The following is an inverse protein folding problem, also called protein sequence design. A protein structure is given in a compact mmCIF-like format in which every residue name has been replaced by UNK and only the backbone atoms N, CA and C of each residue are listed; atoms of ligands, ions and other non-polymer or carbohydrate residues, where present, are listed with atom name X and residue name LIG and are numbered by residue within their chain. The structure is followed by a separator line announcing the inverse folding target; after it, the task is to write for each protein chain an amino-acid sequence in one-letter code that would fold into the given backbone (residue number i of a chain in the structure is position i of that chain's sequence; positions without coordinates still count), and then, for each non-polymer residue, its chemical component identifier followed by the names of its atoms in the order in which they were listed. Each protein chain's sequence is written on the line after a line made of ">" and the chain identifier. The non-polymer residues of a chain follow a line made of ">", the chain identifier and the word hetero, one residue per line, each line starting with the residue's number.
data_IF_912255331995
#
_entry.id   IF_912255331995
#
_cell.length_a   1.000
_cell.length_b   1.000
_cell.length_c   1.000
_cell.angle_alpha   90.00
_cell.angle_beta   90.00
_cell.angle_gamma   90.00
#
_symmetry.space_group_name_H-M   'P 1'
#
loop_
_entity.id
_entity.type
_entity.pdbx_description
1 polymer ?
#
# COMPACT_ATOMS: atom_id res chain seq x y z
N UNK A 1 20.50 -6.30 26.22
CA UNK A 1 19.93 -5.30 25.00
C UNK A 1 18.01 -5.02 25.29
N UNK A 2 16.59 -6.18 25.08
CA UNK A 2 15.96 -6.19 25.50
C UNK A 2 14.80 -5.28 26.93
N UNK A 3 15.92 -5.78 27.81
CA UNK A 3 15.77 -5.15 29.25
C UNK A 3 15.89 -3.39 29.72
N UNK A 4 17.48 -3.31 28.87
CA UNK A 4 17.59 -2.30 28.96
C UNK A 4 16.95 -1.07 28.12
N UNK A 5 16.08 -1.28 26.76
CA UNK A 5 15.38 -0.50 25.85
C UNK A 5 14.17 -0.30 26.65
N UNK A 6 13.77 -1.05 28.29
CA UNK A 6 12.69 -0.98 28.81
C UNK A 6 13.22 0.02 29.96
N UNK A 7 14.01 -0.11 30.76
CA UNK A 7 14.57 0.47 31.75
C UNK A 7 14.65 2.39 31.19
N UNK A 8 15.37 2.00 29.92
CA UNK A 8 15.66 3.36 28.67
C UNK A 8 14.10 4.04 29.07
N UNK A 9 13.12 3.52 28.26
CA UNK A 9 11.94 4.14 28.49
C UNK A 9 11.16 4.76 29.61
N UNK A 10 11.88 3.57 31.29
CA UNK A 10 10.94 4.28 31.92
C UNK A 10 11.73 5.48 32.59
N UNK A 11 13.06 5.60 32.40
CA UNK A 11 13.32 6.71 32.43
C UNK A 11 13.12 7.76 31.60
N UNK A 12 13.12 7.70 30.34
CA UNK A 12 12.16 8.77 29.59
C UNK A 12 10.53 9.15 30.32
N UNK A 13 9.55 8.56 30.51
CA UNK A 13 8.19 8.26 31.22
C UNK A 13 8.60 9.61 32.41
N UNK A 14 9.09 9.04 33.14
CA UNK A 14 9.53 9.37 34.19
C UNK A 14 10.48 10.85 34.71
N UNK A 15 10.64 11.26 33.36
CA UNK A 15 11.36 12.60 33.05
C UNK A 15 12.82 12.30 33.25
N UNK A 16 13.24 11.30 33.66
CA UNK A 16 14.62 11.33 33.77
C UNK A 16 15.77 11.21 32.55
N UNK A 17 15.24 11.04 31.60
CA UNK A 17 15.57 11.23 30.54
C UNK A 17 14.26 12.08 29.39
N UNK A 18 15.40 12.81 28.27
CA UNK A 18 14.60 13.27 27.87
C UNK A 18 14.49 12.51 26.14
N UNK A 19 15.45 11.89 25.34
CA UNK A 19 15.04 11.04 24.69
C UNK A 19 15.43 9.92 24.51
N UNK A 20 15.28 8.60 23.54
CA UNK A 20 16.12 7.36 23.29
C UNK A 20 17.39 7.80 22.65
N UNK A 21 17.91 6.79 23.25
CA UNK A 21 19.55 6.48 23.04
C UNK A 21 19.68 6.37 21.65
N UNK A 22 21.06 7.29 20.76
CA UNK A 22 20.73 6.66 19.26
C UNK A 22 21.46 5.61 19.24
N UNK A 23 21.80 4.92 19.93
CA UNK A 23 22.79 3.56 19.81
C UNK A 23 21.52 2.43 19.70
N UNK A 24 20.27 2.30 20.34
CA UNK A 24 18.93 1.46 20.00
C UNK A 24 18.71 1.81 18.42
N UNK A 25 18.65 2.73 17.65
CA UNK A 25 18.09 3.27 16.15
C UNK A 25 18.84 3.70 14.93
N UNK A 26 20.21 3.49 15.59
CA UNK A 26 21.66 3.73 14.47
C UNK A 26 22.27 2.46 13.79
N UNK A 27 22.43 2.21 12.63
CA UNK A 27 22.45 0.94 11.96
C UNK A 27 21.87 0.54 10.76
N UNK A 28 20.67 -0.28 11.26
CA UNK A 28 19.89 -1.18 10.73
C UNK A 28 18.81 -0.28 11.00
N UNK A 29 18.07 -0.25 9.87
CA UNK A 29 16.34 -0.08 10.10
C UNK A 29 15.52 -0.78 10.50
N UNK A 30 15.94 -2.37 9.99
CA UNK A 30 14.94 -3.62 10.59
C UNK A 30 14.88 -3.35 12.05
N UNK A 31 16.36 -3.56 12.49
CA UNK A 31 16.72 -3.31 14.01
C UNK A 31 15.92 -2.54 14.39
N UNK A 32 16.09 -1.05 14.03
CA UNK A 32 15.25 -0.13 14.56
C UNK A 32 13.91 0.09 14.73
N UNK A 33 13.28 -0.52 13.64
CA UNK A 33 11.87 -0.75 13.64
C UNK A 33 11.45 -1.82 14.75
N UNK A 34 12.10 -3.05 14.58
CA UNK A 34 11.86 -4.05 15.89
C UNK A 34 11.95 -3.23 17.66
N UNK A 35 12.84 -2.54 17.44
CA UNK A 35 13.16 -1.82 18.57
C UNK A 35 12.29 -1.35 18.68
N UNK A 36 11.49 -0.23 17.75
CA UNK A 36 10.04 0.42 18.05
C UNK A 36 9.01 0.06 18.37
N UNK A 37 8.91 -0.89 17.55
CA UNK A 37 7.78 -2.39 18.03
C UNK A 37 7.34 -2.68 19.31
N UNK A 38 9.17 -2.93 19.85
CA UNK A 38 8.79 -4.13 20.76
C UNK A 38 8.81 -2.40 22.36
N UNK A 39 9.32 -1.35 22.32
CA UNK A 39 8.50 -0.68 22.95
C UNK A 39 7.46 -0.22 22.93
N UNK A 40 6.85 -0.14 21.98
CA UNK A 40 5.28 0.03 21.51
C UNK A 40 4.66 -0.57 22.07
N UNK A 41 4.36 -2.24 21.62
CA UNK A 41 4.07 -2.98 22.44
C UNK A 41 4.21 -3.27 23.73
N UNK A 42 5.10 -2.88 24.53
CA UNK A 42 5.70 -3.03 26.03
C UNK A 42 4.61 -1.48 26.82
N UNK A 43 4.80 -0.31 26.18
CA UNK A 43 3.76 0.56 26.30
C UNK A 43 2.31 0.53 26.46
N UNK A 44 1.64 -0.19 25.50
CA UNK A 44 0.68 -0.09 25.52
C UNK A 44 0.02 -1.52 26.50
N UNK A 45 0.60 -2.51 26.65
CA UNK A 45 0.40 -3.89 27.15
C UNK A 45 0.86 -3.51 28.28
N UNK A 46 1.40 -2.69 29.20
CA UNK A 46 1.63 -2.60 30.60
C UNK A 46 1.63 -1.08 31.15
N UNK A 47 1.58 0.41 30.63
CA UNK A 47 1.18 0.83 31.25
C UNK A 47 -0.29 1.49 30.75
N UNK A 48 -0.68 0.90 29.35
CA UNK A 48 -2.66 1.36 29.46
C UNK A 48 -3.28 0.19 29.36
N UNK A 49 -2.81 -0.92 29.69
CA UNK A 49 -2.96 -2.50 29.76
C UNK A 49 -4.27 -2.81 29.27
N UNK A 50 -4.19 -2.22 27.25
CA UNK A 50 -4.28 -2.29 26.36
C UNK A 50 -4.25 -3.35 25.40
N UNK A 51 -5.53 -4.52 24.65
CA UNK A 51 -5.54 -5.23 23.69
C UNK A 51 -5.28 -5.29 22.62
N UNK A 52 -4.52 -5.82 21.51
CA UNK A 52 -4.62 -5.21 19.56
C UNK A 52 -6.29 -4.70 19.32
N UNK A 53 -7.19 -4.84 19.74
CA UNK A 53 -8.65 -4.39 19.22
C UNK A 53 -8.80 -2.58 20.15
N UNK A 54 -8.59 -2.46 21.31
CA UNK A 54 -8.34 -1.39 22.05
C UNK A 54 -7.27 -0.26 20.92
N UNK A 55 -5.73 -0.90 20.69
CA UNK A 55 -4.95 -0.49 19.94
C UNK A 55 -5.19 0.35 18.59
N UNK A 56 -6.16 -0.79 18.00
CA UNK A 56 -6.67 -0.63 16.45
C UNK A 56 -8.10 0.51 16.64
N UNK A 57 -8.73 0.81 17.77
CA UNK A 57 -9.72 1.58 17.75
C UNK A 57 -9.18 3.07 18.15
N UNK A 58 -8.14 3.23 19.27
CA UNK A 58 -7.87 3.95 20.59
C UNK A 58 -7.48 4.62 20.49
N UNK A 59 -5.87 4.30 19.59
CA UNK A 59 -4.74 5.04 19.27
C UNK A 59 -5.00 6.22 18.42
N UNK A 60 -4.06 7.69 19.12
CA UNK A 60 -4.18 8.59 18.14
C UNK A 60 -2.69 9.60 18.75
N UNK A 61 -2.75 10.56 18.25
CA UNK A 61 -2.04 11.33 18.38
C UNK A 61 -1.11 11.82 19.48
N UNK A 62 -2.18 12.40 20.22
CA UNK A 62 -2.53 12.86 21.56
C UNK A 62 -1.60 11.87 22.40
N UNK A 63 -2.09 10.15 22.57
CA UNK A 63 -1.52 9.15 23.17
C UNK A 63 -0.20 8.64 23.11
N UNK A 64 0.09 8.83 21.81
CA UNK A 64 1.55 8.83 21.44
C UNK A 64 2.73 9.61 22.54
N UNK A 65 1.83 10.92 22.29
CA UNK A 65 2.65 11.97 22.92
C UNK A 65 2.95 11.93 24.46
N UNK A 66 1.36 11.54 24.83
CA UNK A 66 1.40 11.60 26.38
C UNK A 66 2.46 10.28 27.23
N UNK A 67 2.64 9.07 26.36
CA UNK A 67 3.60 8.11 26.59
C UNK A 67 4.57 8.33 25.59
N UNK A 68 5.11 9.72 25.82
CA UNK A 68 6.56 9.82 24.98
C UNK A 68 7.02 8.81 23.98
N UNK A 69 6.50 8.13 23.00
CA UNK A 69 6.64 7.23 22.21
C UNK A 69 6.57 7.53 20.70
N UNK A 70 5.54 9.18 20.68
CA UNK A 70 5.56 9.76 19.33
C UNK A 70 6.87 9.23 18.77
N UNK A 71 8.06 9.84 19.15
CA UNK A 71 9.15 9.90 18.32
C UNK A 71 9.74 8.43 17.49
N UNK A 72 9.16 7.42 17.72
CA UNK A 72 9.38 5.67 17.30
C UNK A 72 8.61 5.46 16.09
N UNK A 73 7.47 6.75 15.61
CA UNK A 73 6.68 6.63 15.03
C UNK A 73 7.36 6.60 12.87
N UNK A 74 8.66 7.27 13.16
CA UNK A 74 9.45 7.51 12.47
C UNK A 74 10.29 6.10 11.90
N UNK A 75 10.66 5.32 12.89
CA UNK A 75 10.80 4.05 12.69
C UNK A 75 10.11 2.71 12.10
N UNK A 76 8.34 3.10 12.24
CA UNK A 76 7.60 2.42 11.74
C UNK A 76 7.50 1.65 10.35
N UNK A 77 8.22 2.68 9.29
CA UNK A 77 7.91 2.43 7.38
C UNK A 77 6.67 3.27 7.23
N UNK A 78 5.93 3.87 7.70
CA UNK A 78 4.77 4.10 7.43
C UNK A 78 4.52 4.42 6.07
N UNK A 79 3.51 3.99 5.27
CA UNK A 79 2.69 4.07 3.79
C UNK A 79 2.72 5.92 3.46
N UNK A 80 2.93 5.78 2.40
CA UNK A 80 3.24 7.16 2.02
C UNK A 80 1.41 7.41 1.84
N UNK A 81 0.89 6.26 1.87
CA UNK A 81 -1.03 6.14 1.55
C UNK A 81 -1.55 7.06 2.16
N UNK A 82 -1.11 6.47 3.64
CA UNK A 82 -1.92 7.74 4.53
C UNK A 82 -1.22 9.16 4.75
N UNK A 83 -0.95 9.79 3.92
CA UNK A 83 -0.30 11.09 3.88
C UNK A 83 0.22 11.14 5.34
N UNK A 84 1.28 11.06 5.63
CA UNK A 84 2.40 11.12 6.84
C UNK A 84 0.95 11.38 8.15
N UNK A 85 -0.24 10.22 8.06
CA UNK A 85 -0.71 10.53 9.23
C UNK A 85 -0.79 9.01 9.51
N UNK A 86 -0.72 8.52 11.31
CA UNK A 86 -0.50 7.23 11.43
C UNK A 86 -1.99 6.13 11.37
N UNK A 87 -2.08 5.25 10.67
CA UNK A 87 -3.42 4.83 10.49
C UNK A 87 -3.44 4.19 12.13
N UNK A 88 -4.31 3.65 12.83
CA UNK A 88 -4.45 2.76 13.85
C UNK A 88 -4.54 1.65 13.81
N UNK A 89 -5.08 1.06 12.80
CA UNK A 89 -5.38 -0.66 12.38
C UNK A 89 -3.83 -1.04 11.78
N UNK A 90 -3.27 -0.04 11.22
CA UNK A 90 -2.02 -0.27 10.86
C UNK A 90 -1.13 -0.71 12.00
N UNK A 91 -0.56 0.66 12.64
CA UNK A 91 -0.38 0.66 13.60
C UNK A 91 -0.45 -1.10 14.45
N UNK A 92 -1.76 -1.09 15.04
CA UNK A 92 -2.14 -2.49 15.56
C UNK A 92 -1.84 -3.75 14.79
N UNK A 93 -1.55 -4.02 13.53
CA UNK A 93 -1.14 -4.97 12.31
C UNK A 93 0.13 -4.90 12.36
N UNK A 94 1.28 -3.94 12.45
CA UNK A 94 2.44 -4.00 12.90
C UNK A 94 3.06 -4.78 13.94
N UNK A 95 2.00 -3.98 15.41
CA UNK A 95 2.38 -4.86 16.23
C UNK A 95 1.88 -6.09 16.63
N UNK A 96 0.92 -6.74 16.57
CA UNK A 96 0.22 -7.63 16.37
C UNK A 96 -0.69 -8.45 14.95
N UNK A 97 0.38 -9.01 13.79
CA UNK A 97 -0.14 -9.32 12.61
C UNK A 97 -0.63 -10.22 12.88
N UNK A 98 -0.59 -11.40 13.64
CA UNK A 98 -1.21 -12.64 13.86
C UNK A 98 -2.77 -12.46 14.14
N UNK A 99 -3.09 -11.20 14.46
CA UNK A 99 -4.57 -11.31 15.93
C UNK A 99 -4.87 -10.06 14.59
N UNK A 100 -4.43 -9.36 14.53
CA UNK A 100 -4.85 -7.34 13.76
C UNK A 100 -4.47 -7.84 11.84
N UNK A 101 -5.37 -8.06 11.30
CA UNK A 101 -5.47 -8.62 10.07
C UNK A 101 -4.78 -7.01 9.04
N UNK A 102 -4.36 -6.79 8.63
CA UNK A 102 -4.56 -5.44 7.43
C UNK A 102 -4.17 -5.96 5.66
N UNK A 103 -5.22 -5.33 5.25
CA UNK A 103 -5.16 -5.75 4.00
C UNK A 103 -4.61 -4.48 2.73
N UNK A 104 -3.57 -4.81 2.80
CA UNK A 104 -2.75 -3.67 1.58
C UNK A 104 -3.64 -3.62 0.43
N UNK A 105 -4.14 -4.66 -0.07
CA UNK A 105 -5.37 -4.54 -0.90
C UNK A 105 -6.33 -3.47 -0.65
N UNK A 106 -6.95 -3.23 0.19
CA UNK A 106 -7.71 -2.12 0.70
C UNK A 106 -7.08 -0.99 0.76
N UNK A 107 -6.34 -0.97 1.25
CA UNK A 107 -5.27 0.53 0.89
C UNK A 107 -5.33 0.75 0.10
N UNK A 108 -4.96 -0.30 -0.81
CA UNK A 108 -4.51 0.82 -2.25
C UNK A 108 -5.67 1.06 -2.91
N UNK A 109 -7.01 0.36 -2.47
CA UNK A 109 -8.17 0.74 -3.47
C UNK A 109 -9.18 1.67 -3.11
N UNK A 110 -9.05 2.21 -1.33
CA UNK A 110 -9.46 3.33 -0.83
C UNK A 110 -8.05 4.41 -1.51
N UNK A 111 -7.41 4.43 -1.39
CA UNK A 111 -6.20 5.41 -2.14
C UNK A 111 -6.69 6.08 -3.52
N UNK A 112 -7.01 4.33 -4.69
CA UNK A 112 -7.46 4.87 -5.96
C UNK A 112 -9.18 5.73 -5.81
N UNK A 113 -9.48 4.93 -5.00
CA UNK A 113 -11.09 5.34 -4.84
C UNK A 113 -10.45 7.08 -4.32
N UNK A 114 -9.94 7.45 -3.57
CA UNK A 114 -9.81 8.90 -3.15
C UNK A 114 -9.05 9.49 -4.37
N UNK A 115 -8.25 9.04 -5.42
CA UNK A 115 -7.59 9.44 -6.45
C UNK A 115 -8.68 10.01 -7.44
N UNK A 116 -9.88 8.76 -7.77
CA UNK A 116 -10.66 9.17 -8.74
C UNK A 116 -12.01 9.89 -8.38
N UNK A 117 -11.92 10.17 -7.15
CA UNK A 117 -13.20 10.65 -6.76
C UNK A 117 -12.56 12.30 -6.51
N UNK A 118 -11.88 12.63 -6.28
CA UNK A 118 -11.19 13.78 -5.98
C UNK A 118 -10.87 14.45 -6.73
N UNK A 119 -11.24 15.76 -7.11
CA UNK A 119 -10.58 16.56 -8.20
C UNK A 119 -9.27 17.31 -7.26
N UNK A 120 -8.08 16.91 -8.36
CA UNK A 120 -6.56 17.74 -8.28
C UNK A 120 -6.03 16.66 -7.29
N UNK A 121 -6.85 15.34 -6.57
CA UNK A 121 -6.07 14.53 -5.88
C UNK A 121 -4.54 13.65 -6.64
N UNK A 122 -3.53 13.61 -6.51
CA UNK A 122 -2.76 12.51 -7.10
C UNK A 122 -2.37 11.53 -6.30
N UNK A 123 -1.86 10.50 -7.15
CA UNK A 123 -1.35 9.71 -6.33
C UNK A 123 -0.26 9.34 -5.39
N UNK A 124 -0.13 8.91 -4.35
CA UNK A 124 1.24 9.33 -3.40
C UNK A 124 2.11 8.99 -3.67
N UNK A 125 3.41 9.71 -3.11
CA UNK A 125 4.81 9.57 -4.06
C UNK A 125 4.97 7.87 -3.94
N UNK A 126 5.66 7.48 -4.74
CA UNK A 126 6.12 6.09 -5.02
C UNK A 126 5.15 5.28 -4.92
N UNK A 127 3.83 5.25 -4.80
CA UNK A 127 2.36 4.68 -4.87
C UNK A 127 2.64 3.65 -6.02
N UNK A 128 3.18 3.60 -6.95
CA UNK A 128 3.23 2.83 -7.92
C UNK A 128 4.83 1.97 -8.49
N UNK A 129 6.03 2.84 -7.71
CA UNK A 129 7.16 1.95 -7.49
C UNK A 129 8.60 1.97 -7.05
N UNK A 130 7.62 0.80 -5.93
CA UNK A 130 7.75 0.41 -4.73
C UNK A 130 7.60 -1.29 -5.36
N UNK A 131 8.28 -2.68 -4.55
CA UNK A 131 8.11 -3.55 -4.90
C UNK A 131 6.62 -4.39 -4.41
N UNK A 132 5.48 -3.23 -4.03
CA UNK A 132 4.35 -3.76 -3.80
C UNK A 132 3.59 -3.21 -5.01
N UNK A 133 3.80 -2.17 -5.97
CA UNK A 133 3.88 -0.84 -7.27
C UNK A 133 2.44 -2.42 -8.08
N UNK A 134 2.69 -3.36 -8.36
CA UNK A 134 2.30 -4.00 -9.09
C UNK A 134 0.88 -4.65 -9.06
N UNK A 135 1.37 -4.80 -7.42
CA UNK A 135 -0.10 -5.33 -6.61
C UNK A 135 -1.06 -4.43 -6.66
N UNK A 136 -0.79 -3.14 -6.41
CA UNK A 136 -1.43 -2.14 -6.65
C UNK A 136 -2.01 -1.38 -7.87
N UNK A 137 -1.61 -1.97 -8.65
CA UNK A 137 -1.81 -1.75 -10.14
C UNK A 137 -2.95 -2.42 -10.58
N UNK A 138 -2.58 -3.61 -9.53
CA UNK A 138 -3.70 -4.91 -10.45
C UNK A 138 -5.07 -4.38 -9.60
N UNK A 139 -4.87 -3.80 -8.54
CA UNK A 139 -6.09 -3.82 -7.46
C UNK A 139 -6.95 -2.25 -8.05
N UNK A 140 -6.02 -1.35 -8.82
CA UNK A 140 -6.59 -0.16 -9.49
C UNK A 140 -7.41 -0.30 -10.31
N UNK A 141 -7.06 -1.49 -11.40
CA UNK A 141 -7.63 -2.02 -12.53
C UNK A 141 -8.88 -3.30 -12.46
N UNK A 142 -8.68 -3.94 -11.58
CA UNK A 142 -10.01 -4.98 -11.24
C UNK A 142 -10.63 -3.91 -10.15
N UNK A 143 -10.60 -2.92 -9.93
CA UNK A 143 -11.84 -1.94 -9.77
C UNK A 143 -12.43 -1.52 -10.76
N UNK A 144 -11.95 -0.89 -11.51
CA UNK A 144 -12.51 -0.27 -12.94
C UNK A 144 -13.21 -1.25 -13.63
N UNK A 145 -12.47 -2.35 -13.91
CA UNK A 145 -13.17 -3.60 -14.48
C UNK A 145 -14.27 -3.99 -14.12
N UNK A 146 -14.65 -3.93 -12.95
CA UNK A 146 -15.62 -4.51 -12.00
C UNK A 146 -17.22 -3.66 -12.00
N UNK A 147 -16.66 -2.30 -11.69
CA UNK A 147 -17.17 -1.24 -11.13
C UNK A 147 -17.96 0.20 -11.80
N UNK A 148 -17.01 0.20 -13.45
CA UNK A 148 -16.93 1.29 -13.89
C UNK A 148 -17.14 1.02 -15.72
N UNK A 149 -16.68 -1.03 -15.84
CA UNK A 149 -16.81 -0.89 -17.35
C UNK A 149 -17.61 -1.91 -17.21
N UNK A 150 -18.49 -2.33 -18.68
CA UNK A 150 -19.40 -3.42 -18.38
C UNK A 150 -18.94 -4.58 -19.85
N UNK A 151 -18.68 -5.33 -19.61
CA UNK A 151 -18.52 -6.41 -20.61
C UNK A 151 -19.19 -7.71 -20.85
N UNK A 152 -19.54 -8.50 -21.64
CA UNK A 152 -20.58 -9.61 -21.85
C UNK A 152 -19.74 -10.74 -21.44
N UNK A 153 -18.26 -10.68 -21.86
CA UNK A 153 -17.20 -11.90 -21.79
C UNK A 153 -16.30 -11.27 -21.80
N UNK A 154 -15.41 -12.22 -21.43
CA UNK A 154 -13.68 -11.68 -21.54
C UNK A 154 -12.81 -11.79 -22.75
N UNK A 155 -13.61 -12.11 -23.52
CA UNK A 155 -13.01 -11.67 -25.33
C UNK A 155 -13.14 -10.19 -25.15
N UNK A 156 -14.21 -9.68 -25.21
CA UNK A 156 -14.83 -8.19 -24.98
C UNK A 156 -13.37 -7.32 -23.89
N UNK A 157 -13.12 -7.90 -22.64
CA UNK A 157 -12.11 -7.25 -22.16
C UNK A 157 -10.97 -6.83 -22.64
N UNK A 158 -10.27 -8.13 -23.19
CA UNK A 158 -9.07 -8.67 -24.24
C UNK A 158 -8.72 -7.40 -25.35
N UNK A 159 -10.37 -6.95 -26.06
CA UNK A 159 -10.78 -7.06 -27.18
C UNK A 159 -10.83 -4.75 -26.98
N UNK A 160 -11.40 -4.23 -26.10
CA UNK A 160 -11.59 -2.97 -25.55
C UNK A 160 -10.12 -2.16 -24.78
N UNK A 161 -9.28 -3.41 -24.86
CA UNK A 161 -8.00 -2.71 -24.38
C UNK A 161 -7.04 -2.60 -25.70
N UNK A 162 -7.07 -3.33 -26.60
CA UNK A 162 -6.83 -2.93 -27.87
C UNK A 162 -7.10 -2.22 -28.57
N UNK A 163 -8.53 -1.26 -28.33
CA UNK A 163 -8.91 -0.32 -28.59
C UNK A 163 -8.20 0.98 -28.37
N UNK A 164 -8.15 2.23 -29.24
CA UNK A 164 -7.90 3.47 -28.69
C UNK A 164 -9.07 3.53 -27.79
N UNK A 165 -10.05 3.46 -27.86
CA UNK A 165 -10.89 3.34 -25.91
C UNK A 165 -10.53 3.04 -24.90
N UNK A 166 -9.96 2.20 -25.13
CA UNK A 166 -9.02 1.40 -23.77
C UNK A 166 -8.34 1.93 -23.19
N UNK A 167 -7.60 2.36 -24.43
CA UNK A 167 -6.44 3.94 -23.99
C UNK A 167 -6.62 4.74 -23.39
N UNK A 168 -8.34 5.25 -23.86
CA UNK A 168 -8.47 6.67 -23.41
C UNK A 168 -8.66 6.04 -21.95
N UNK A 169 -9.49 5.12 -21.64
CA UNK A 169 -10.40 4.77 -20.15
C UNK A 169 -9.06 4.38 -19.35
N UNK A 170 -7.52 3.72 -19.66
CA UNK A 170 -6.71 3.73 -18.81
C UNK A 170 -6.20 5.54 -18.46
N UNK A 171 -6.40 6.19 -19.20
CA UNK A 171 -6.50 7.86 -18.75
C UNK A 171 -7.56 8.21 -18.03
N UNK A 172 -8.66 8.11 -18.61
CA UNK A 172 -9.76 8.97 -17.92
C UNK A 172 -9.94 8.28 -16.53
N UNK A 173 -9.58 7.25 -15.80
CA UNK A 173 -9.80 6.07 -14.53
C UNK A 173 -8.21 6.30 -14.12
N UNK A 174 -7.49 7.45 -14.71
CA UNK A 174 -5.92 7.59 -13.85
C UNK A 174 -5.25 6.38 -13.86
N UNK A 175 -5.56 5.40 -14.44
CA UNK A 175 -4.44 4.66 -14.33
C UNK A 175 -3.00 4.79 -15.32
N UNK A 176 -2.75 5.84 -15.85
CA UNK A 176 -1.48 6.14 -16.72
C UNK A 176 -0.09 5.77 -16.32
N UNK A 177 0.11 6.16 -14.94
CA UNK A 177 1.26 5.50 -14.27
C UNK A 177 1.12 3.99 -13.62
N UNK A 178 0.24 3.45 -13.64
CA UNK A 178 -0.01 2.15 -13.49
C UNK A 178 0.18 1.19 -14.53
N UNK A 179 -0.34 1.70 -15.82
CA UNK A 179 -0.58 1.02 -16.68
C UNK A 179 1.36 1.17 -17.39
N UNK A 180 2.37 1.99 -16.83
CA UNK A 180 3.91 1.85 -17.46
C UNK A 180 4.44 0.89 -16.49
N UNK A 181 3.82 0.11 -15.40
CA UNK A 181 4.34 -1.01 -15.14
C UNK A 181 4.42 -2.34 -15.84
N UNK A 182 3.41 -2.12 -17.07
CA UNK A 182 3.46 -3.68 -17.69
C UNK A 182 3.50 -3.03 -19.01
N UNK A 183 4.44 -4.15 -20.02
CA UNK A 183 4.83 -4.38 -21.16
C UNK A 183 3.92 -2.98 -22.13
N UNK A 184 2.20 -4.35 -22.44
CA UNK A 184 1.53 -4.01 -23.36
C UNK A 184 0.05 -3.60 -22.25
N UNK A 185 -1.18 -2.78 -22.46
CA UNK A 185 -2.27 -2.82 -21.98
C UNK A 185 -2.53 -4.62 -21.97
N UNK A 186 -2.81 -5.32 -22.80
CA UNK A 186 -3.20 -6.57 -22.80
C UNK A 186 -2.52 -7.38 -21.38
N UNK A 187 -1.15 -7.13 -21.32
CA UNK A 187 -0.65 -7.73 -20.33
C UNK A 187 -0.73 -7.13 -18.68
N UNK A 188 -1.22 -5.98 -18.83
CA UNK A 188 -1.89 -5.18 -17.39
C UNK A 188 -3.26 -6.18 -17.10
N UNK A 189 -4.10 -6.23 -18.55
CA UNK A 189 -5.44 -6.57 -18.02
C UNK A 189 -5.05 -8.41 -18.03
N UNK A 190 -4.53 -8.71 -18.69
CA UNK A 190 -4.15 -10.32 -18.22
C UNK A 190 -3.58 -10.84 -16.94
N UNK A 191 -2.66 -10.08 -16.47
CA UNK A 191 -2.18 -10.48 -14.96
C UNK A 191 -3.05 -9.60 -14.32
N UNK A 192 -4.00 -8.95 -14.33
CA UNK A 192 -5.27 -8.75 -13.05
C UNK A 192 -6.28 -9.73 -12.99
N UNK A 193 -6.55 -10.13 -14.44
CA UNK A 193 -7.44 -11.11 -13.91
C UNK A 193 -7.02 -12.44 -13.06
N UNK A 194 -8.45 -13.15 -12.32
CA UNK A 194 -8.02 -14.02 -11.77
C UNK A 194 -7.66 -15.33 -12.46
N UNK A 195 -7.08 -16.11 -11.88
CA UNK A 195 -6.61 -17.64 -12.83
C UNK A 195 -7.58 -18.06 -13.36
N UNK A 196 -9.24 -18.01 -12.75
CA UNK A 196 -10.44 -18.91 -13.51
C UNK A 196 -10.81 -17.74 -15.15
N UNK A 197 -10.57 -16.60 -14.43
CA UNK A 197 -10.91 -15.52 -15.84
C UNK A 197 -10.13 -15.63 -17.05
N UNK A 198 -8.76 -16.11 -16.73
CA UNK A 198 -7.64 -16.02 -17.65
C UNK A 198 -7.97 -16.96 -19.17
N UNK A 199 -7.83 -16.35 -19.81
CA UNK A 199 -7.45 -17.25 -21.20
C UNK A 199 -6.02 -16.90 -22.20
N UNK A 200 -5.59 -17.84 -21.93
CA UNK A 200 -4.01 -18.14 -22.49
C UNK A 200 -4.24 -17.67 -24.79
N UNK A 201 -5.10 -18.45 -25.27
CA UNK A 201 -5.38 -17.93 -26.38
C UNK A 201 -5.59 -16.87 -26.44
N UNK A 202 -6.34 -16.22 -26.01
CA UNK A 202 -7.19 -14.77 -25.75
C UNK A 202 -5.94 -13.47 -25.78
N UNK A 203 -5.08 -14.16 -24.49
CA UNK A 203 -4.16 -13.20 -24.05
C UNK A 203 -3.14 -13.48 -25.49
N UNK A 204 -2.61 -14.59 -25.91
CA UNK A 204 -1.56 -14.61 -26.92
C UNK A 204 -2.12 -13.86 -28.45
N UNK A 205 -3.23 -14.01 -28.76
CA UNK A 205 -3.61 -13.41 -30.08
C UNK A 205 -3.60 -12.01 -29.36
N UNK A 206 -4.29 -11.24 -28.82
CA UNK A 206 -4.51 -9.60 -28.66
C UNK A 206 -3.25 -9.25 -28.07
N UNK A 207 -2.25 -10.25 -27.61
CA UNK A 207 -1.07 -8.90 -27.66
C UNK A 207 -0.12 -9.36 -29.07
N UNK A 208 -0.22 -10.26 -29.46
CA UNK A 208 0.32 -10.28 -30.64
C UNK A 208 -0.47 -9.51 -31.97
N UNK A 209 -1.48 -9.01 -31.70
CA UNK A 209 -1.63 -7.86 -33.04
C UNK A 209 -1.84 -6.58 -32.45
N UNK A 210 -1.47 -6.24 -30.85
CA UNK A 210 -1.00 -5.12 -30.22
C UNK A 210 0.28 -4.53 -30.66
N UNK A 211 1.21 -5.82 -30.59
CA UNK A 211 2.32 -5.86 -31.32
C UNK A 211 2.62 -5.34 -33.04
N UNK A 212 1.80 -6.27 -33.16
CA UNK A 212 1.87 -6.10 -35.19
C UNK A 212 1.58 -4.85 -35.24
N UNK A 213 0.27 -4.09 -34.92
CA UNK A 213 0.03 -2.87 -35.21
C UNK A 213 0.51 -1.87 -34.12
N UNK A 214 1.47 -2.14 -33.77
CA UNK A 214 2.53 -1.04 -33.58
C UNK A 214 3.55 -1.26 -34.24
N UNK A 215 4.39 -1.80 -34.94
CA UNK A 215 5.43 -2.06 -35.55
C UNK A 215 4.89 -1.27 -36.81
N UNK A 216 3.63 -1.61 -37.64
CA UNK A 216 3.27 -1.53 -39.05
C UNK A 216 2.94 0.20 -39.01
N UNK A 217 2.59 0.73 -38.00
CA UNK A 217 2.72 2.58 -37.38
C UNK A 217 4.33 3.35 -37.44
N UNK A 218 4.54 1.88 -37.31
CA UNK A 218 6.50 2.63 -36.86
C UNK A 218 7.00 2.67 -37.83
N UNK A 219 6.67 1.48 -38.86
CA UNK A 219 7.11 2.17 -40.10
C UNK A 219 6.37 2.67 -41.25
N UNK A 220 5.69 3.16 -41.28
CA UNK A 220 5.15 4.43 -41.85
C UNK A 220 5.21 5.86 -41.19
#
# INVERSE_FOLDING_TARGET
>A
MKKELYAEYEKIVTGQKKTFSSSFFKGNEETAKENAVFIMKYVFEKFLEWNPDDIANSVNMNILKIMKIHPLIKYLQIPDEFGGKLDPKYLAHLLYPDRIYYNDSNLALDTYKRVITTKGCSYPKKFFHDEKGVNRAKVCLSYVLREKLVFSNIEEVYRHFLTTKGRSDIRNYYLTTAFELFETPIDYVHQTLSASQRNEFLYNYYKFIYLYNRIEKENQ
#
